data_IF_789156936300
#
_entry.id   IF_789156936300
#
_cell.length_a   1.000
_cell.length_b   1.000
_cell.length_c   1.000
_cell.angle_alpha   90.00
_cell.angle_beta   90.00
_cell.angle_gamma   90.00
#
_symmetry.space_group_name_H-M   'P 1'
#
loop_
_entity.id
_entity.type
_entity.pdbx_description
1 polymer ?
#
# COMPACT_ATOMS: atom_id res chain seq x y z
N UNK A 1 -2.44 -1.34 -8.80
CA UNK A 1 -2.70 -2.62 -8.04
C UNK A 1 -2.40 -2.48 -7.12
N UNK A 2 -3.62 -3.58 -6.51
CA UNK A 2 -3.49 -4.04 -5.28
C UNK A 2 -2.35 -4.52 -4.72
N UNK A 3 -2.02 -4.03 -3.45
CA UNK A 3 -0.41 -4.47 -3.26
C UNK A 3 -0.47 -5.04 -1.53
N UNK A 4 0.25 -6.12 -1.16
CA UNK A 4 -0.07 -6.54 0.20
C UNK A 4 1.34 -7.12 0.22
N UNK A 5 1.94 -5.98 2.02
CA UNK A 5 3.23 -6.65 1.64
C UNK A 5 3.06 -7.71 3.00
N UNK A 6 3.69 -8.96 3.24
CA UNK A 6 2.86 -10.12 4.08
C UNK A 6 4.15 -9.95 5.09
N UNK A 7 3.56 -10.06 6.71
CA UNK A 7 4.48 -10.00 7.86
C UNK A 7 5.88 -10.51 7.90
N UNK A 8 6.09 -11.53 7.54
CA UNK A 8 7.40 -12.37 7.25
C UNK A 8 8.77 -11.73 6.08
N UNK A 9 8.34 -10.54 5.68
CA UNK A 9 9.09 -9.61 5.12
C UNK A 9 9.17 -7.92 5.96
N UNK A 10 10.14 -8.24 7.33
CA UNK A 10 10.54 -6.95 7.46
C UNK A 10 11.19 -5.92 6.52
N UNK A 11 11.71 -4.75 7.09
CA UNK A 11 12.16 -3.54 6.44
C UNK A 11 12.01 -3.58 5.43
N UNK A 12 11.31 -3.70 4.66
CA UNK A 12 10.75 -2.78 3.23
C UNK A 12 11.05 -1.70 3.47
N UNK A 13 12.12 -1.12 1.97
CA UNK A 13 11.65 0.21 2.17
C UNK A 13 11.07 0.39 0.70
N UNK A 14 9.60 1.59 0.16
CA UNK A 14 9.07 1.48 -0.91
C UNK A 14 9.36 2.82 -1.55
N UNK A 15 10.11 3.12 -2.60
CA UNK A 15 10.60 4.23 -2.97
C UNK A 15 9.94 4.42 -4.36
N UNK A 16 8.96 5.62 -4.49
CA UNK A 16 9.00 6.39 -5.81
C UNK A 16 9.54 7.60 -6.58
N UNK A 17 9.45 7.61 -7.59
CA UNK A 17 10.35 8.73 -7.94
C UNK A 17 9.42 10.39 -7.52
N UNK A 18 8.04 10.65 -6.94
CA UNK A 18 7.71 11.59 -6.42
C UNK A 18 6.00 11.42 -6.19
N UNK A 19 6.09 11.91 -5.23
CA UNK A 19 4.48 11.94 -4.56
C UNK A 19 3.74 12.41 -5.53
N UNK A 20 3.23 13.00 -6.64
CA UNK A 20 2.68 13.45 -7.60
C UNK A 20 3.09 12.73 -8.71
N UNK A 21 4.02 11.67 -8.81
CA UNK A 21 4.58 11.08 -10.23
C UNK A 21 4.04 9.70 -10.08
N UNK A 22 4.58 8.92 -9.18
CA UNK A 22 4.32 7.64 -8.41
C UNK A 22 3.26 7.53 -7.81
N UNK A 23 2.41 6.59 -8.11
CA UNK A 23 0.55 5.98 -8.00
C UNK A 23 0.23 4.54 -7.77
N UNK A 24 0.29 3.94 -6.49
CA UNK A 24 -0.64 2.91 -6.43
C UNK A 24 -1.96 3.22 -6.24
N UNK A 25 -2.74 2.83 -7.06
CA UNK A 25 -4.52 2.94 -7.26
C UNK A 25 -5.31 1.48 -6.98
N UNK A 26 -6.34 1.53 -6.23
CA UNK A 26 -7.29 0.51 -6.59
C UNK A 26 -8.49 1.38 -6.49
N UNK A 27 -9.34 0.19 -6.27
CA UNK A 27 -11.06 1.01 -6.59
C UNK A 27 -12.18 -0.33 -5.88
N UNK A 28 -11.85 -1.03 -4.44
CA UNK A 28 -12.12 -1.76 -3.94
C UNK A 28 -13.21 -0.83 -3.21
N UNK A 29 -14.27 -1.28 -2.11
CA UNK A 29 -14.89 -0.59 -1.20
C UNK A 29 -15.32 -1.40 0.04
N UNK A 30 -15.19 -0.63 1.02
CA UNK A 30 -15.98 -1.39 1.80
C UNK A 30 -16.89 -2.01 1.94
N UNK A 31 -17.94 -1.38 1.53
CA UNK A 31 -19.38 -2.98 1.30
C UNK A 31 -19.26 -3.25 0.73
N UNK A 32 -18.36 -3.63 -0.35
CA UNK A 32 -17.83 -5.07 -1.17
C UNK A 32 -17.00 -6.17 -0.22
N UNK A 33 -15.99 -5.94 0.08
CA UNK A 33 -14.93 -6.20 0.70
C UNK A 33 -14.71 -6.60 2.43
N UNK A 34 -15.43 -5.59 2.73
CA UNK A 34 -15.21 -5.16 3.98
C UNK A 34 -13.57 -4.10 4.27
N UNK A 35 -14.37 -2.87 5.66
CA UNK A 35 -12.65 -2.00 5.40
C UNK A 35 -11.75 -2.76 5.38
N UNK A 36 -10.61 -3.68 6.20
CA UNK A 36 -10.29 -4.21 5.84
C UNK A 36 -9.44 -4.72 4.54
N UNK A 37 -10.59 -5.08 4.29
CA UNK A 37 -10.33 -5.49 2.62
C UNK A 37 -10.73 -4.57 1.55
N UNK A 38 -11.01 -3.60 1.77
CA UNK A 38 -10.74 -2.06 0.76
C UNK A 38 -9.42 -1.42 0.69
N UNK A 39 -8.69 -1.57 1.63
CA UNK A 39 -7.68 -0.90 1.26
C UNK A 39 -6.74 -0.69 -0.05
N UNK A 40 -6.12 -0.26 -0.91
CA UNK A 40 -5.72 0.06 -1.79
C UNK A 40 -3.56 -0.48 -1.37
N UNK A 41 -3.32 -0.65 -0.32
CA UNK A 41 -2.42 -0.68 0.02
C UNK A 41 -2.18 -1.72 1.45
N UNK A 42 -1.65 -2.54 1.83
CA UNK A 42 -1.55 -3.26 3.17
C UNK A 42 -0.15 -3.31 3.38
N UNK A 43 0.29 -2.90 4.51
CA UNK A 43 1.49 -3.86 4.98
C UNK A 43 1.23 -4.09 6.30
N UNK A 44 1.65 -5.60 6.44
CA UNK A 44 1.82 -6.32 7.81
C UNK A 44 3.48 -6.13 7.95
N UNK A 45 4.34 -5.61 7.74
CA UNK A 45 5.94 -5.65 8.25
C UNK A 45 5.86 -4.86 9.15
N UNK A 46 6.68 -5.67 9.65
CA UNK A 46 7.28 -4.47 11.28
C UNK A 46 8.72 -3.82 10.23
N UNK A 47 8.51 -2.49 10.76
CA UNK A 47 9.97 -1.13 9.98
C UNK A 47 9.40 -1.05 8.51
N UNK A 48 8.47 -0.51 8.34
CA UNK A 48 8.30 -0.31 6.43
C UNK A 48 8.39 0.52 6.68
N UNK A 49 9.00 1.67 5.54
CA UNK A 49 8.92 2.96 5.26
C UNK A 49 8.63 3.24 4.01
N UNK A 50 8.07 4.16 3.31
CA UNK A 50 7.68 4.82 2.34
C UNK A 50 7.74 5.81 2.19
N UNK A 51 8.19 6.65 0.93
CA UNK A 51 8.35 7.99 0.17
C UNK A 51 8.53 8.11 -1.24
N UNK A 52 8.23 9.11 -1.22
CA UNK A 52 7.64 9.95 -2.44
C UNK A 52 6.86 9.06 -3.11
N UNK A 53 5.96 8.72 -2.88
CA UNK A 53 4.39 7.68 -3.63
C UNK A 53 2.91 8.14 -2.94
N UNK A 54 2.21 8.21 -3.52
CA UNK A 54 1.21 8.27 -3.34
C UNK A 54 -0.17 7.09 -3.18
N UNK A 55 -0.65 6.50 -2.33
CA UNK A 55 -1.63 5.47 -2.38
C UNK A 55 -3.47 5.83 -2.41
N UNK A 56 -4.02 5.66 -3.32
CA UNK A 56 -5.25 5.98 -3.79
C UNK A 56 -6.33 4.86 -3.92
#
# INVERSE_FOLDING_TARGET
EKVVVPYDKPFIFLEGEGRTSTFITWADTAARIGTAGSATFTSYAPNFVARWISFN
#
